data_IF_707214998689
#
_entry.id   IF_707214998689
#
_cell.length_a   1.000
_cell.length_b   1.000
_cell.length_c   1.000
_cell.angle_alpha   90.00
_cell.angle_beta   90.00
_cell.angle_gamma   90.00
#
_symmetry.space_group_name_H-M   'P 1'
#
loop_
_entity.id
_entity.type
_entity.pdbx_description
1 polymer ?
#
# COMPACT_ATOMS: atom_id res chain seq x y z
N UNK A 1 3.11 -15.55 0.76
CA UNK A 1 4.62 -14.42 0.85
C UNK A 1 4.40 -13.55 -0.80
N UNK A 2 3.87 -13.79 -1.22
CA UNK A 2 4.80 -13.92 -3.03
C UNK A 2 4.05 -12.66 -3.46
N UNK A 3 2.94 -12.19 -2.89
CA UNK A 3 1.91 -11.43 -4.00
C UNK A 3 1.78 -9.46 -4.47
N UNK A 4 3.00 -9.35 -3.86
CA UNK A 4 3.70 -7.57 -4.30
C UNK A 4 5.69 -8.06 -4.31
N UNK A 5 5.63 -8.46 -4.64
CA UNK A 5 7.18 -8.26 -5.07
C UNK A 5 7.50 -6.50 -5.46
N UNK A 6 6.95 -6.09 -6.02
CA UNK A 6 7.41 -4.84 -6.44
C UNK A 6 7.59 -3.42 -5.28
N UNK A 7 6.27 -3.82 -4.59
CA UNK A 7 6.17 -3.48 -2.61
C UNK A 7 7.08 -3.48 -1.78
N UNK A 8 7.43 -4.75 -2.15
CA UNK A 8 8.67 -5.12 -1.08
C UNK A 8 10.19 -4.22 -1.60
N UNK A 9 10.39 -4.75 -2.84
CA UNK A 9 11.48 -3.96 -3.23
C UNK A 9 11.77 -2.13 -2.83
N UNK A 10 10.20 -1.83 -2.66
CA UNK A 10 10.31 -0.50 -3.02
C UNK A 10 10.50 -0.15 -1.32
N UNK A 11 9.91 -0.78 -0.30
CA UNK A 11 9.73 -0.34 1.46
C UNK A 11 11.79 -0.81 1.62
N UNK A 12 12.38 -2.00 0.65
CA UNK A 12 13.93 -2.03 1.38
C UNK A 12 14.86 -1.16 0.45
N UNK A 13 14.39 -0.73 -0.72
CA UNK A 13 15.26 0.50 -0.91
C UNK A 13 15.16 2.17 -0.71
N UNK A 14 13.71 2.11 -0.03
CA UNK A 14 13.31 3.30 0.39
C UNK A 14 13.01 3.81 1.57
N UNK A 15 12.60 2.15 2.46
CA UNK A 15 12.25 2.77 3.65
C UNK A 15 13.54 2.78 4.74
N UNK A 16 12.86 3.25 5.56
CA UNK A 16 13.77 3.77 6.82
C UNK A 16 13.65 3.36 7.93
N UNK A 17 14.09 2.19 8.90
CA UNK A 17 13.45 1.80 10.09
C UNK A 17 13.95 3.34 11.24
N UNK A 18 13.13 3.80 11.97
CA UNK A 18 13.28 4.60 12.70
C UNK A 18 13.50 3.93 14.36
N UNK A 19 13.91 2.35 14.65
CA UNK A 19 13.52 1.48 15.52
C UNK A 19 12.13 1.73 16.08
N UNK A 20 11.94 0.63 17.18
CA UNK A 20 10.72 0.64 18.02
C UNK A 20 9.29 0.54 17.26
N UNK A 21 9.70 -0.16 16.54
CA UNK A 21 9.19 -0.90 15.51
C UNK A 21 8.22 0.15 14.19
N UNK A 22 8.89 1.14 14.10
CA UNK A 22 8.80 2.31 13.50
C UNK A 22 9.08 1.92 12.20
N UNK A 23 8.73 1.59 11.13
CA UNK A 23 9.13 1.91 9.30
C UNK A 23 8.82 3.18 8.49
N UNK A 24 10.00 3.79 8.24
CA UNK A 24 9.45 5.36 7.60
C UNK A 24 9.10 4.83 6.34
N UNK A 25 8.53 5.95 5.04
CA UNK A 25 8.09 5.16 4.12
C UNK A 25 7.11 6.29 2.98
N UNK A 26 7.64 7.81 3.59
CA UNK A 26 7.32 9.05 3.12
C UNK A 26 7.20 8.93 1.65
N UNK A 27 8.12 8.63 0.91
CA UNK A 27 8.59 8.16 -0.43
C UNK A 27 7.47 7.50 -0.94
N UNK A 28 6.97 7.12 -0.23
CA UNK A 28 6.00 5.10 -0.97
C UNK A 28 4.65 5.91 -0.86
N UNK A 29 4.16 6.15 0.43
CA UNK A 29 3.01 6.25 0.66
C UNK A 29 2.46 7.52 1.37
N UNK A 30 3.25 7.64 2.48
CA UNK A 30 2.72 8.82 3.31
C UNK A 30 2.47 10.24 2.68
N UNK A 31 3.96 10.61 1.92
CA UNK A 31 4.05 12.17 1.95
C UNK A 31 4.19 12.46 0.55
N UNK A 32 5.06 11.55 -0.36
CA UNK A 32 4.70 11.13 -2.01
C UNK A 32 4.29 9.87 -1.73
N UNK A 33 3.60 9.96 -3.65
CA UNK A 33 2.94 8.70 -3.68
C UNK A 33 3.30 8.60 -5.23
N UNK A 34 3.65 7.05 -4.90
CA UNK A 34 3.71 6.02 -6.53
C UNK A 34 2.36 5.73 -7.04
N UNK A 35 1.70 6.31 -8.26
CA UNK A 35 0.49 6.06 -8.51
C UNK A 35 0.53 4.67 -8.92
N UNK A 36 1.48 4.35 -9.65
CA UNK A 36 2.00 2.96 -10.15
C UNK A 36 1.12 2.00 -9.22
N UNK A 37 2.65 2.42 -8.07
CA UNK A 37 1.95 1.07 -7.01
C UNK A 37 0.79 1.12 -6.19
N UNK A 38 0.71 2.11 -6.12
CA UNK A 38 -0.69 2.45 -5.84
C UNK A 38 -2.11 1.82 -6.61
N UNK A 39 -1.94 1.77 -7.68
CA UNK A 39 -3.28 1.06 -8.49
C UNK A 39 -3.00 -0.43 -8.17
N UNK A 40 -1.15 -1.29 -8.21
CA UNK A 40 -1.23 -2.46 -8.07
C UNK A 40 -1.40 -3.16 -6.68
N UNK A 41 -1.51 -1.78 -5.84
CA UNK A 41 -2.15 -1.89 -4.81
C UNK A 41 -3.72 -2.45 -4.46
N UNK A 42 -4.26 -1.74 -5.03
CA UNK A 42 -5.75 -1.79 -5.47
C UNK A 42 -6.34 -3.06 -6.43
N UNK A 43 -5.61 -3.03 -7.27
CA UNK A 43 -6.09 -4.23 -7.76
C UNK A 43 -5.49 -5.75 -7.21
N UNK A 44 -4.73 -5.54 -6.17
CA UNK A 44 -4.26 -6.86 -5.33
C UNK A 44 -5.04 -6.88 -4.83
N UNK A 45 -5.95 -6.00 -3.71
CA UNK A 45 -7.06 -5.96 -3.08
C UNK A 45 -8.21 -6.17 -3.67
N UNK A 46 -8.50 -6.05 -4.79
CA UNK A 46 -9.32 -6.31 -5.73
C UNK A 46 -9.26 -7.81 -6.01
N UNK A 47 -8.75 -7.91 -6.36
CA UNK A 47 -8.10 -9.90 -6.47
C UNK A 47 -8.61 -10.50 -5.39
N UNK A 48 -8.21 -10.03 -4.24
CA UNK A 48 -8.42 -10.81 -2.95
C UNK A 48 -9.93 -11.00 -2.36
N UNK A 49 -10.20 -9.78 -2.91
CA UNK A 49 -11.80 -9.55 -2.28
C UNK A 49 -12.82 -10.07 -3.40
N UNK A 50 -12.24 -10.38 -4.73
CA UNK A 50 -12.73 -11.06 -5.73
C UNK A 50 -13.99 -12.21 -5.80
N UNK A 51 -14.06 -13.19 -4.85
CA UNK A 51 -14.94 -13.95 -4.39
C UNK A 51 -16.20 -13.62 -3.76
N UNK A 52 -16.30 -12.19 -3.09
CA UNK A 52 -17.04 -11.49 -2.25
C UNK A 52 -17.71 -10.78 -2.80
N UNK A 53 -19.07 -10.25 -2.60
CA UNK A 53 -19.50 -9.45 -3.29
C UNK A 53 -19.41 -8.19 -2.31
N UNK A 54 -18.74 -6.79 -2.73
CA UNK A 54 -18.39 -5.81 -1.73
C UNK A 54 -19.65 -4.59 -2.57
N UNK A 55 -20.07 -3.79 -2.02
CA UNK A 55 -21.17 -2.99 -2.04
C UNK A 55 -20.05 -1.83 -1.61
N UNK A 56 -19.37 -1.57 -1.60
CA UNK A 56 -18.61 -0.16 -0.04
C UNK A 56 -17.27 -0.77 0.09
N UNK A 57 -16.20 0.73 0.14
CA UNK A 57 -14.97 0.69 0.99
C UNK A 57 -15.25 1.56 1.40
N UNK A 58 -13.98 1.11 3.09
CA UNK A 58 -14.12 1.98 4.04
C UNK A 58 -12.59 2.92 4.20
N UNK A 59 -12.27 3.99 4.21
CA UNK A 59 -11.04 3.97 4.66
C UNK A 59 -10.65 5.50 5.73
N UNK A 60 -9.69 5.72 5.85
CA UNK A 60 -9.43 6.59 6.76
C UNK A 60 -8.33 7.45 6.13
N UNK A 61 -8.43 8.82 6.98
CA UNK A 61 -7.66 10.05 5.80
C UNK A 61 -6.40 9.85 6.62
N UNK A 62 -5.31 10.23 6.28
CA UNK A 62 -4.82 10.96 4.80
C UNK A 62 -4.62 9.89 3.56
N UNK A 63 -3.59 9.02 4.48
CA UNK A 63 -2.86 8.27 3.23
C UNK A 63 -3.08 6.76 3.13
N UNK A 64 -4.46 6.84 3.73
CA UNK A 64 -5.43 5.20 3.18
C UNK A 64 -6.13 5.74 2.80
N UNK A 65 -6.37 6.95 1.91
CA UNK A 65 -7.21 7.44 0.57
C UNK A 65 -6.60 6.94 -1.33
N UNK A 66 -5.51 6.88 -0.79
CA UNK A 66 -5.09 6.28 -2.06
C UNK A 66 -4.72 5.09 -2.46
N UNK A 67 -5.13 3.86 -1.64
CA UNK A 67 -5.01 2.44 -2.06
C UNK A 67 -6.31 2.16 -2.15
N UNK A 68 -7.32 2.59 -1.38
CA UNK A 68 -8.80 2.33 -1.06
C UNK A 68 -9.20 2.73 -2.08
#
# INVERSE_FOLDING_TARGET
MADMPELKARILAEGRNLGSGILKIDSLLNHQLDPVLMQQMGEEIARRFASVKIDRILTAEISGIAPA
#
